data_IF_022714093580
#
_entry.id   IF_022714093580
#
_cell.length_a   1.000
_cell.length_b   1.000
_cell.length_c   1.000
_cell.angle_alpha   90.00
_cell.angle_beta   90.00
_cell.angle_gamma   90.00
#
_symmetry.space_group_name_H-M   'P 1'
#
loop_
_entity.id
_entity.type
_entity.pdbx_description
1 polymer ?
#
# COMPACT_ATOMS: atom_id res chain seq x y z
N UNK A 1 14.37 12.29 10.90
CA UNK A 1 14.66 10.77 10.54
C UNK A 1 16.06 10.29 10.14
N UNK A 2 17.03 9.68 10.45
CA UNK A 2 18.56 9.59 9.59
C UNK A 2 18.22 8.41 8.60
N UNK A 3 18.85 9.12 7.51
CA UNK A 3 18.71 8.50 6.14
C UNK A 3 19.21 7.07 5.60
N UNK A 4 20.32 7.08 6.61
CA UNK A 4 21.60 5.94 6.17
C UNK A 4 22.14 5.70 5.00
N UNK A 5 21.93 5.17 3.85
CA UNK A 5 22.47 4.36 2.52
C UNK A 5 21.33 5.63 1.57
N UNK A 6 20.17 6.19 1.94
CA UNK A 6 19.31 6.58 1.28
C UNK A 6 20.11 8.29 0.94
N UNK A 7 20.51 8.79 -0.20
CA UNK A 7 20.96 9.96 -1.08
C UNK A 7 19.78 11.33 -0.66
N UNK A 8 20.41 11.93 0.14
CA UNK A 8 19.41 13.30 0.04
C UNK A 8 20.05 14.60 -0.55
N UNK A 9 21.37 14.23 -1.82
CA UNK A 9 21.46 15.60 -2.50
C UNK A 9 20.61 16.24 -3.80
N UNK A 10 19.62 15.54 -3.80
CA UNK A 10 18.27 15.89 -4.54
C UNK A 10 17.35 16.40 -4.22
N UNK A 11 17.25 16.02 -2.53
CA UNK A 11 16.10 16.41 -1.86
C UNK A 11 16.38 17.73 -1.48
N UNK A 12 14.96 18.75 -1.49
CA UNK A 12 14.82 19.94 -1.20
C UNK A 12 13.94 20.10 0.27
N UNK A 13 13.85 21.21 0.50
CA UNK A 13 12.54 21.77 1.60
C UNK A 13 11.53 21.69 0.79
N UNK A 14 10.24 21.10 1.41
CA UNK A 14 9.05 21.10 0.60
C UNK A 14 9.28 19.81 -0.37
N UNK A 15 9.82 19.11 -0.22
CA UNK A 15 10.07 17.59 -1.12
C UNK A 15 9.51 16.72 -0.17
N UNK A 16 8.57 15.59 -0.42
CA UNK A 16 7.95 14.33 0.28
C UNK A 16 8.97 13.29 -0.10
N UNK A 17 9.22 12.29 1.01
CA UNK A 17 9.60 11.27 1.59
C UNK A 17 8.74 10.24 2.23
N UNK A 18 8.60 9.12 1.56
CA UNK A 18 8.21 8.04 2.65
C UNK A 18 8.27 7.49 3.52
N UNK A 19 8.05 7.28 4.64
CA UNK A 19 8.65 6.83 5.66
C UNK A 19 7.45 5.74 6.14
N UNK A 20 8.12 4.30 6.37
CA UNK A 20 7.44 3.26 6.32
C UNK A 20 6.16 3.73 5.14
N UNK A 21 5.99 3.71 4.26
CA UNK A 21 4.99 3.99 3.51
C UNK A 21 4.10 5.35 3.52
N UNK A 22 4.58 6.02 4.92
CA UNK A 22 3.36 7.23 4.73
C UNK A 22 4.15 8.42 4.59
N UNK A 23 3.86 9.32 3.37
CA UNK A 23 4.21 10.24 3.02
C UNK A 23 4.23 11.53 3.60
N UNK A 24 5.84 11.98 3.95
CA UNK A 24 6.05 13.33 4.48
C UNK A 24 6.83 14.32 3.92
N UNK A 25 6.45 15.40 4.38
CA UNK A 25 7.45 16.61 3.98
C UNK A 25 8.67 17.31 4.29
N UNK A 26 9.17 17.13 4.10
CA UNK A 26 10.72 17.59 4.24
C UNK A 26 10.52 19.05 4.83
N UNK A 27 10.81 19.42 6.33
CA UNK A 27 11.30 20.77 6.50
C UNK A 27 12.19 21.50 7.06
N UNK A 28 13.36 20.15 7.33
CA UNK A 28 14.52 20.59 7.44
C UNK A 28 15.86 19.50 7.36
N UNK A 29 16.84 19.59 6.63
CA UNK A 29 18.20 18.98 5.91
C UNK A 29 19.31 19.36 6.70
N UNK A 30 19.46 18.69 7.82
CA UNK A 30 20.71 18.92 8.63
C UNK A 30 22.10 18.40 8.41
N UNK A 31 21.55 17.20 7.01
CA UNK A 31 22.47 16.96 6.32
C UNK A 31 22.60 15.56 6.46
N UNK A 32 22.65 14.37 7.58
CA UNK A 32 22.61 13.03 7.50
C UNK A 32 20.89 12.27 7.94
N UNK A 33 19.93 13.38 7.28
CA UNK A 33 18.68 13.23 7.68
C UNK A 33 17.87 14.26 7.39
N UNK A 34 16.82 14.09 7.90
CA UNK A 34 15.44 15.30 7.45
C UNK A 34 14.83 15.03 8.79
N UNK A 35 14.12 16.43 8.74
CA UNK A 35 12.76 16.37 10.09
C UNK A 35 11.64 17.02 9.02
N UNK A 36 10.19 16.42 9.10
CA UNK A 36 9.33 16.42 8.86
C UNK A 36 8.16 16.46 10.32
N UNK A 37 7.10 17.59 10.14
CA UNK A 37 6.03 17.05 11.18
C UNK A 37 4.62 15.90 10.80
N UNK A 38 4.28 15.81 11.52
CA UNK A 38 3.43 14.22 11.58
C UNK A 38 2.23 14.89 12.15
N UNK A 39 1.00 15.13 11.04
CA UNK A 39 0.04 15.45 12.16
C UNK A 39 -0.64 14.26 13.16
N UNK A 40 -1.66 14.94 14.06
CA UNK A 40 -2.20 13.77 15.13
C UNK A 40 -3.04 12.53 14.40
N UNK A 41 -3.99 13.36 13.44
CA UNK A 41 -4.18 12.39 12.76
C UNK A 41 -3.39 11.31 11.98
N UNK A 42 -2.54 11.25 10.99
CA UNK A 42 -1.30 10.49 10.92
C UNK A 42 -0.90 9.64 11.59
N UNK A 43 -0.49 10.40 12.58
CA UNK A 43 -0.09 9.53 13.99
C UNK A 43 -1.59 8.54 14.36
N UNK A 44 -2.68 9.07 14.27
CA UNK A 44 -3.42 8.03 14.59
C UNK A 44 -4.25 7.05 13.98
N UNK A 45 -3.92 6.93 12.55
CA UNK A 45 -3.83 6.10 10.87
C UNK A 45 -3.24 5.07 10.81
N UNK A 46 -1.29 5.89 11.61
CA UNK A 46 -0.51 4.89 11.18
C UNK A 46 0.57 4.45 12.24
N UNK A 47 1.19 3.57 11.84
CA UNK A 47 2.44 2.68 12.67
C UNK A 47 3.43 3.73 13.27
N UNK A 48 3.36 4.77 12.44
CA UNK A 48 3.91 5.82 13.30
C UNK A 48 3.60 6.47 14.94
N UNK A 49 2.64 6.06 14.95
CA UNK A 49 2.45 6.48 16.88
C UNK A 49 3.04 5.44 17.84
N UNK A 50 3.80 4.29 16.67
CA UNK A 50 4.22 3.30 17.75
C UNK A 50 6.12 3.64 17.62
N UNK A 51 6.48 4.09 16.69
CA UNK A 51 8.30 4.46 16.58
C UNK A 51 8.69 5.12 17.61
N UNK A 52 9.91 4.80 18.11
CA UNK A 52 10.62 5.16 19.20
C UNK A 52 12.35 5.90 17.84
N UNK A 53 12.63 6.70 19.09
CA UNK A 53 14.01 6.68 18.78
C UNK A 53 14.87 5.69 18.99
N UNK A 54 15.75 4.96 17.19
CA UNK A 54 16.47 4.28 16.99
C UNK A 54 15.50 2.84 16.47
N UNK A 55 14.25 3.32 16.08
CA UNK A 55 13.58 2.24 15.10
C UNK A 55 14.05 2.17 13.91
N UNK A 56 13.74 1.47 13.07
CA UNK A 56 14.13 0.92 11.29
C UNK A 56 12.84 1.39 10.59
N UNK A 57 13.23 2.65 9.96
CA UNK A 57 11.86 2.39 9.24
C UNK A 57 12.55 2.47 7.49
N UNK A 58 11.66 1.75 6.19
CA UNK A 58 11.68 2.33 4.94
C UNK A 58 11.68 3.54 4.72
N UNK A 59 12.19 4.01 3.98
CA UNK A 59 12.32 5.24 3.48
C UNK A 59 12.39 4.97 1.70
N UNK A 60 11.67 6.02 0.96
CA UNK A 60 11.57 6.05 -0.30
C UNK A 60 11.37 7.71 -0.64
N UNK A 61 11.96 8.18 -1.82
CA UNK A 61 11.41 9.45 -2.58
C UNK A 61 10.81 9.34 -3.20
N UNK A 62 9.95 10.48 -3.56
CA UNK A 62 8.78 10.53 -4.53
C UNK A 62 9.63 10.41 -5.36
N UNK A 63 8.13 9.51 -6.32
CA UNK A 63 8.54 9.37 -7.90
C UNK A 63 9.10 10.50 -8.68
N UNK A 64 9.76 10.47 -9.78
CA UNK A 64 9.80 11.81 -10.61
C UNK A 64 9.33 10.96 -12.15
N UNK A 65 9.10 11.82 -13.22
CA UNK A 65 8.15 11.67 -14.54
C UNK A 65 9.48 10.67 -14.96
N UNK A 66 10.84 10.57 -14.53
CA UNK A 66 12.23 9.59 -15.21
C UNK A 66 12.21 8.46 -14.37
N UNK A 67 11.97 8.55 -13.18
CA UNK A 67 12.06 7.28 -12.38
C UNK A 67 11.42 6.05 -12.89
N UNK A 68 12.51 4.88 -12.87
CA UNK A 68 11.43 3.51 -13.49
C UNK A 68 10.84 3.08 -12.45
N UNK A 69 9.49 2.75 -12.59
CA UNK A 69 8.63 1.97 -11.65
C UNK A 69 8.96 0.69 -10.98
N UNK A 70 9.41 0.33 -10.49
CA UNK A 70 9.81 -0.94 -9.91
C UNK A 70 8.86 -1.93 -9.36
N UNK A 71 7.28 -0.84 -8.98
CA UNK A 71 6.32 -1.86 -8.33
C UNK A 71 5.09 -1.20 -8.90
N UNK A 72 3.81 -1.09 -8.40
CA UNK A 72 2.86 -0.21 -8.85
C UNK A 72 3.17 1.11 -8.35
N UNK A 73 2.30 2.17 -8.79
CA UNK A 73 2.02 3.22 -8.62
C UNK A 73 1.88 2.98 -6.53
N UNK A 74 3.04 3.47 -5.99
CA UNK A 74 2.27 3.76 -4.49
C UNK A 74 3.03 5.89 -4.46
N UNK A 75 2.03 6.36 -3.70
CA UNK A 75 1.32 7.60 -2.88
C UNK A 75 1.74 7.62 -1.39
N UNK A 76 1.89 6.78 -0.68
CA UNK A 76 2.88 7.18 0.65
C UNK A 76 1.28 7.52 1.58
N UNK A 77 0.22 6.92 0.48
CA UNK A 77 -1.50 7.69 1.68
C UNK A 77 -2.27 6.58 2.26
N UNK A 78 -1.56 6.20 3.24
CA UNK A 78 -2.02 5.10 4.05
C UNK A 78 -3.15 4.89 4.10
N UNK A 79 -3.74 3.64 3.55
CA UNK A 79 -5.32 3.70 3.94
C UNK A 79 -6.15 2.93 5.46
N UNK A 80 -4.80 2.16 6.48
CA UNK A 80 -4.92 1.73 7.37
C UNK A 80 -3.93 0.57 7.71
N UNK A 81 -4.45 0.09 9.27
CA UNK A 81 -3.22 -0.58 9.67
C UNK A 81 -3.52 -2.16 9.13
N UNK A 82 -2.70 -3.40 9.23
CA UNK A 82 -2.72 -4.34 8.59
C UNK A 82 -1.89 -4.65 10.24
N UNK A 83 -2.15 -6.34 10.58
CA UNK A 83 -1.39 -7.09 11.43
C UNK A 83 -0.56 -7.92 11.02
N UNK A 84 0.07 -8.29 11.38
CA UNK A 84 1.33 -10.24 11.02
C UNK A 84 0.87 -10.76 11.49
N UNK A 85 0.10 -11.83 11.13
CA UNK A 85 -0.81 -12.79 11.78
C UNK A 85 0.12 -14.39 11.68
N UNK A 86 0.98 -14.32 10.70
CA UNK A 86 2.20 -15.65 10.65
C UNK A 86 2.95 -14.90 9.99
N UNK A 87 4.53 -15.84 9.99
CA UNK A 87 5.76 -15.69 9.39
C UNK A 87 6.31 -16.91 9.82
N UNK A 88 6.77 -17.46 8.54
CA UNK A 88 7.54 -18.34 8.54
C UNK A 88 8.55 -18.34 7.09
N UNK A 89 9.64 -19.01 7.21
CA UNK A 89 10.22 -19.56 6.25
C UNK A 89 9.90 -20.44 5.79
N UNK A 90 9.84 -19.88 4.12
CA UNK A 90 9.80 -21.08 3.05
C UNK A 90 10.66 -20.84 1.89
N UNK A 91 11.71 -22.07 2.31
CA UNK A 91 13.11 -22.23 1.61
C UNK A 91 13.71 -21.13 1.64
N UNK A 92 14.59 -20.34 0.76
CA UNK A 92 15.23 -19.24 0.93
C UNK A 92 14.37 -17.76 0.98
N UNK A 93 12.84 -17.88 1.19
CA UNK A 93 12.37 -16.76 1.13
C UNK A 93 11.41 -16.34 2.56
N UNK A 94 10.28 -15.85 2.92
CA UNK A 94 9.75 -16.04 4.00
C UNK A 94 8.50 -16.08 3.58
N UNK A 95 7.30 -16.62 3.97
CA UNK A 95 5.95 -16.67 3.82
C UNK A 95 5.63 -15.46 5.20
N UNK A 96 4.60 -14.42 4.82
CA UNK A 96 4.36 -13.48 5.70
C UNK A 96 3.16 -13.34 5.74
N UNK A 97 2.11 -13.65 6.42
CA UNK A 97 0.28 -13.66 6.33
C UNK A 97 0.40 -12.36 7.66
N UNK A 98 -0.81 -11.00 6.47
CA UNK A 98 -1.53 -10.17 7.36
C UNK A 98 -2.80 -10.30 7.52
N UNK A 99 -3.55 -9.82 8.66
CA UNK A 99 -4.35 -9.32 8.79
C UNK A 99 -4.89 -7.67 8.31
N UNK A 100 -5.52 -7.51 7.29
CA UNK A 100 -5.95 -6.06 6.95
C UNK A 100 -7.62 -6.06 7.34
N UNK A 101 -7.91 -4.43 8.12
CA UNK A 101 -8.96 -3.88 7.89
C UNK A 101 -10.01 -4.96 7.62
N UNK A 102 -11.37 -5.35 7.86
CA UNK A 102 -12.07 -5.55 7.09
C UNK A 102 -12.76 -4.84 5.39
N UNK A 103 -12.70 -3.66 5.81
CA UNK A 103 -12.89 -2.66 4.54
C UNK A 103 -12.08 -2.40 3.52
N UNK A 104 -10.57 -2.68 3.61
CA UNK A 104 -9.69 -2.81 2.63
C UNK A 104 -9.51 -4.18 2.01
N UNK A 105 -10.47 -5.73 1.94
CA UNK A 105 -10.54 -6.47 2.09
C UNK A 105 -10.57 -6.19 0.11
N UNK A 106 -11.87 -5.76 -0.05
CA UNK A 106 -11.79 -5.45 -1.05
C UNK A 106 -10.80 -5.35 -2.41
N UNK A 107 -10.35 -4.24 -2.14
CA UNK A 107 -8.90 -3.82 -2.62
C UNK A 107 -8.17 -4.76 -2.65
N UNK A 108 -8.03 -5.99 -2.29
CA UNK A 108 -6.83 -6.76 -1.85
C UNK A 108 -7.32 -7.83 -3.16
N UNK A 109 -6.43 -8.06 -4.13
CA UNK A 109 -6.43 -9.48 -4.84
C UNK A 109 -5.11 -10.08 -4.92
N UNK A 110 -5.54 -11.48 -5.53
CA UNK A 110 -4.56 -12.80 -5.57
C UNK A 110 -3.97 -12.34 -6.79
N UNK A 111 -2.49 -12.01 -6.59
CA UNK A 111 -2.03 -11.50 -7.87
C UNK A 111 -1.83 -9.92 -8.31
N UNK A 112 -2.58 -9.19 -7.23
CA UNK A 112 -2.69 -7.45 -7.69
C UNK A 112 -1.31 -7.43 -6.23
N UNK A 113 -1.42 -5.97 -6.42
CA UNK A 113 -0.13 -5.05 -5.70
C UNK A 113 -0.68 -4.97 -4.12
N UNK A 114 -0.13 -4.30 -3.40
CA UNK A 114 -0.10 -3.84 -2.16
C UNK A 114 1.14 -3.10 -2.05
N UNK A 115 1.32 -2.42 -1.17
CA UNK A 115 1.95 -1.86 -0.57
C UNK A 115 2.06 -1.70 0.95
N UNK A 116 2.72 -2.45 1.37
CA UNK A 116 3.23 -2.82 3.25
C UNK A 116 4.19 -2.06 3.48
N UNK A 117 4.10 -1.17 4.42
CA UNK A 117 5.79 -0.09 5.16
C UNK A 117 6.30 0.19 4.08
N UNK A 118 5.59 0.66 2.83
CA UNK A 118 6.39 1.36 1.82
C UNK A 118 7.12 0.53 0.52
N UNK A 119 6.60 -0.85 0.90
CA UNK A 119 7.11 -1.77 0.24
C UNK A 119 5.96 -2.25 -0.51
N UNK A 120 6.72 -2.00 -2.23
CA UNK A 120 5.17 -3.06 -2.84
C UNK A 120 5.61 -4.28 -3.10
N UNK A 121 4.34 -5.02 -3.24
CA UNK A 121 4.66 -6.42 -3.07
C UNK A 121 3.55 -7.13 -3.56
N UNK A 122 3.54 -7.97 -4.49
CA UNK A 122 2.46 -9.11 -5.17
C UNK A 122 1.92 -9.98 -4.08
N UNK A 123 0.63 -9.99 -4.03
CA UNK A 123 -0.30 -10.79 -3.04
C UNK A 123 -0.61 -12.32 -3.83
N UNK A 124 0.04 -13.31 -2.77
CA UNK A 124 0.35 -14.56 -2.85
C UNK A 124 -1.06 -15.31 -3.08
N UNK A 125 -2.07 -15.02 -1.83
CA UNK A 125 -3.48 -15.39 -1.80
C UNK A 125 -3.98 -14.49 -0.88
N UNK A 126 -5.36 -14.70 -0.63
CA UNK A 126 -6.49 -13.89 0.08
C UNK A 126 -7.36 -15.05 0.30
N UNK A 127 -7.57 -14.63 1.73
CA UNK A 127 -9.06 -15.29 2.64
C UNK A 127 -9.56 -14.62 3.20
N UNK A 128 -10.95 -13.70 2.94
CA UNK A 128 -11.20 -12.75 3.39
C UNK A 128 -10.49 -11.04 3.50
N UNK A 129 -10.05 -10.85 4.32
CA UNK A 129 -9.00 -9.65 4.81
C UNK A 129 -7.77 -10.01 5.44
N UNK A 130 -7.30 -11.20 5.27
CA UNK A 130 -6.12 -11.96 5.41
C UNK A 130 -5.95 -11.85 3.81
N UNK A 131 -4.19 -12.02 3.89
CA UNK A 131 -3.35 -12.07 2.73
C UNK A 131 -2.50 -12.60 3.12
N UNK A 132 -1.59 -12.98 2.36
CA UNK A 132 0.33 -13.84 2.18
C UNK A 132 0.59 -12.71 0.76
N UNK A 133 1.67 -12.81 1.41
CA UNK A 133 3.27 -12.37 0.77
C UNK A 133 4.50 -13.42 0.81
N UNK A 134 4.99 -13.23 -0.13
CA UNK A 134 6.37 -13.94 -0.28
C UNK A 134 7.43 -13.53 -0.07
N UNK A 135 8.21 -13.18 0.69
CA UNK A 135 9.21 -11.93 0.78
C UNK A 135 10.79 -12.65 0.41
N UNK A 136 11.50 -12.25 -0.90
CA UNK A 136 12.63 -12.75 -1.55
C UNK A 136 13.34 -12.36 -0.42
N UNK A 137 14.60 -12.65 -0.34
CA UNK A 137 15.57 -12.62 0.46
C UNK A 137 16.48 -11.42 0.82
N UNK A 138 16.66 -10.88 -0.46
CA UNK A 138 16.89 -9.52 -0.71
C UNK A 138 15.75 -8.56 -0.22
N UNK A 139 14.60 -8.37 -0.47
CA UNK A 139 13.62 -7.25 0.50
C UNK A 139 13.41 -7.51 1.91
N UNK A 140 14.09 -9.13 2.44
CA UNK A 140 13.77 -8.91 3.80
C UNK A 140 15.22 -8.73 4.12
N UNK A 141 15.92 -8.35 3.48
CA UNK A 141 17.45 -7.71 4.16
C UNK A 141 17.25 -6.55 4.27
N UNK A 142 16.89 -5.75 2.99
CA UNK A 142 17.27 -4.15 2.85
C UNK A 142 16.06 -3.30 3.05
N UNK A 143 14.79 -3.87 4.09
CA UNK A 143 13.95 -3.54 4.22
C UNK A 143 13.13 -3.54 5.83
N UNK A 144 12.65 -3.33 6.61
CA UNK A 144 12.06 -3.41 8.05
C UNK A 144 11.54 -4.54 8.09
N UNK A 145 11.40 -5.70 7.02
CA UNK A 145 10.52 -6.96 7.09
C UNK A 145 11.41 -7.88 8.29
N UNK A 146 12.41 -7.71 8.14
CA UNK A 146 13.80 -8.27 9.00
C UNK A 146 13.08 -8.36 10.94
N UNK A 147 12.51 -7.24 11.03
CA UNK A 147 12.25 -6.56 11.99
C UNK A 147 11.29 -7.21 12.74
N UNK A 148 10.26 -7.71 11.54
CA UNK A 148 8.79 -8.32 11.61
C UNK A 148 8.50 -9.32 12.60
N UNK A 149 7.15 -9.33 13.60
CA UNK A 149 6.77 -10.58 14.64
C UNK A 149 5.43 -10.83 14.37
N UNK A 150 5.03 -12.26 14.55
CA UNK A 150 3.56 -12.12 14.70
C UNK A 150 2.91 -10.81 15.37
N UNK A 151 2.04 -10.07 15.42
CA UNK A 151 1.86 -9.00 16.07
C UNK A 151 2.09 -7.92 15.49
N UNK A 152 2.99 -7.65 14.72
CA UNK A 152 3.62 -6.29 14.23
C UNK A 152 2.56 -5.01 13.66
N UNK A 153 1.93 -4.03 13.63
CA UNK A 153 1.54 -3.21 12.92
C UNK A 153 2.14 -2.96 12.14
N UNK A 154 1.69 -3.14 10.60
CA UNK A 154 1.84 -2.08 9.31
C UNK A 154 1.06 -1.36 8.73
N UNK A 155 1.47 -0.33 7.92
CA UNK A 155 0.74 0.62 7.34
C UNK A 155 0.01 -0.27 5.94
N UNK A 156 -0.85 -0.04 5.32
CA UNK A 156 -0.96 -0.79 4.17
C UNK A 156 -1.69 0.60 3.25
N UNK A 157 -0.90 0.10 2.25
CA UNK A 157 -1.86 1.08 1.00
C UNK A 157 -2.27 0.41 -0.21
N UNK A 158 -3.58 0.16 -0.67
CA UNK A 158 -3.86 -0.48 -1.43
C UNK A 158 -3.70 0.32 -3.06
N UNK A 159 -3.87 -0.54 -4.02
CA UNK A 159 -3.41 0.33 -5.33
C UNK A 159 -4.13 1.19 -5.65
N UNK A 160 -4.09 2.50 -6.09
CA UNK A 160 -5.04 3.23 -6.08
C UNK A 160 -5.87 2.72 -7.21
N UNK A 161 -5.92 2.09 -8.36
CA UNK A 161 -6.32 1.72 -9.44
C UNK A 161 -7.34 1.34 -9.07
N UNK A 162 -7.43 0.29 -7.94
CA UNK A 162 -8.77 -0.14 -7.37
C UNK A 162 -9.58 0.54 -6.97
N UNK A 163 -9.35 2.17 -5.98
CA UNK A 163 -9.85 3.05 -5.39
C UNK A 163 -10.67 3.39 -6.33
N UNK A 164 -10.15 4.14 -7.50
CA UNK A 164 -10.45 4.93 -8.77
C UNK A 164 -11.57 3.95 -9.16
N UNK A 165 -11.60 2.60 -9.54
CA UNK A 165 -12.67 1.75 -9.78
C UNK A 165 -13.90 1.85 -8.87
N UNK A 166 -13.64 1.41 -7.90
CA UNK A 166 -14.91 1.55 -7.01
C UNK A 166 -15.67 2.99 -7.16
N UNK A 167 -14.90 4.06 -7.15
CA UNK A 167 -15.84 5.14 -7.33
C UNK A 167 -16.67 5.16 -8.68
N UNK A 168 -15.90 5.10 -9.67
CA UNK A 168 -16.20 4.93 -10.76
C UNK A 168 -17.54 3.89 -10.99
N UNK A 169 -17.47 2.81 -10.36
CA UNK A 169 -18.77 1.75 -10.24
C UNK A 169 -20.25 2.43 -9.57
N UNK A 170 -19.41 3.03 -8.06
CA UNK A 170 -20.39 3.52 -7.08
C UNK A 170 -21.57 4.74 -7.92
N UNK A 171 -20.25 5.59 -9.08
CA UNK A 171 -21.33 6.97 -9.10
C UNK A 171 -22.01 6.23 -10.64
N UNK A 172 -22.36 5.31 -10.89
CA UNK A 172 -23.10 4.58 -12.11
C UNK A 172 -22.71 5.01 -13.32
N UNK A 173 -21.55 5.44 -13.24
CA UNK A 173 -20.62 5.94 -14.62
C UNK A 173 -20.72 4.78 -15.74
N UNK A 174 -20.37 3.63 -15.01
CA UNK A 174 -20.37 2.07 -15.72
C UNK A 174 -22.11 1.85 -15.50
N UNK A 175 -22.11 1.84 -17.04
CA UNK A 175 -23.97 1.19 -17.44
C UNK A 175 -23.66 -0.32 -16.98
N UNK A 176 -24.47 -0.46 -15.48
CA UNK A 176 -24.55 -1.53 -15.18
C UNK A 176 -25.85 -2.08 -16.40
N UNK A 177 -25.33 -3.21 -17.20
CA UNK A 177 -26.26 -3.62 -18.07
C UNK A 177 -27.59 -3.92 -17.73
N UNK A 178 -28.56 -3.21 -17.77
CA UNK A 178 -30.16 -3.75 -17.39
C UNK A 178 -29.56 -5.14 -18.73
N UNK A 179 -30.11 -5.84 -18.21
CA UNK A 179 -30.33 -7.00 -19.58
C UNK A 179 -31.16 -6.61 -20.03
N UNK A 180 -31.58 -6.68 -21.79
CA UNK A 180 -32.11 -6.25 -22.64
C UNK A 180 -33.11 -7.05 -21.76
N UNK A 181 -34.43 -6.56 -21.42
CA UNK A 181 -35.66 -6.76 -20.72
C UNK A 181 -36.31 -7.30 -22.27
N UNK A 182 -37.30 -8.24 -21.58
CA UNK A 182 -38.55 -8.72 -22.46
C UNK A 182 -39.55 -7.66 -22.83
N UNK A 183 -39.31 -6.73 -22.22
CA UNK A 183 -40.40 -5.56 -22.95
C UNK A 183 -39.20 -4.71 -23.92
N UNK A 184 -37.82 -4.42 -23.88
CA UNK A 184 -37.44 -3.95 -24.70
C UNK A 184 -36.94 -4.50 -25.92
N UNK A 185 -36.55 -5.76 -25.71
CA UNK A 185 -37.01 -6.71 -27.13
C UNK A 185 -38.67 -6.96 -28.01
N UNK A 186 -39.61 -6.78 -27.00
CA UNK A 186 -41.15 -6.29 -28.03
C UNK A 186 -41.10 -4.69 -28.42
N UNK A 187 -40.39 -3.87 -27.41
CA UNK A 187 -40.70 -2.81 -28.24
C UNK A 187 -39.59 -2.08 -29.32
N UNK A 188 -38.93 -3.06 -29.32
CA UNK A 188 -37.72 -3.27 -30.75
C UNK A 188 -38.40 -3.82 -31.73
N UNK A 189 -39.73 -4.90 -31.54
CA UNK A 189 -39.96 -5.43 -32.66
C UNK A 189 -40.03 -6.94 -32.62
N UNK A 190 -39.58 -7.95 -31.71
CA UNK A 190 -39.70 -8.88 -31.62
C UNK A 190 -40.26 -9.74 -30.43
N UNK A 191 -41.41 -10.14 -31.81
CA UNK A 191 -42.36 -10.83 -30.78
C UNK A 191 -41.85 -12.60 -31.24
N UNK A 192 -42.30 -13.32 -29.74
CA UNK A 192 -42.51 -14.52 -30.07
C UNK A 192 -43.39 -15.27 -30.05
N UNK A 193 -44.05 -15.78 -31.15
CA UNK A 193 -45.42 -16.41 -31.38
C UNK A 193 -45.36 -17.72 -30.40
#
# INVERSE_FOLDING_TARGET
>A
IKTGKLPLSDVKLGDSIATNGVCLTVTELPGDGYWADVSTETLSLTSLKSISIGSAVNLEKSLTPTTALGGHLVSGHVDGLGTVVALSRDARSWRVSIQAPAGLARYIASKGSICVDGTSLTVNAVDGSRFELNIIPQTWEETVFSHYAVGTEVNLEVDIIARYLERLLESGVVPTSEGISLDTLKNAGYHHD
#
